data_IF_914536826513
#
_entry.id   IF_914536826513
#
_cell.length_a   1.000
_cell.length_b   1.000
_cell.length_c   1.000
_cell.angle_alpha   90.00
_cell.angle_beta   90.00
_cell.angle_gamma   90.00
#
_symmetry.space_group_name_H-M   'P 1'
#
loop_
_entity.id
_entity.type
_entity.pdbx_description
1 polymer ?
#
# COMPACT_ATOMS: atom_id res chain seq x y z
N UNK A 1 4.44 68.24 -5.54
CA UNK A 1 5.10 67.63 -4.38
C UNK A 1 3.66 67.16 -3.27
N UNK A 2 2.91 66.95 -3.18
CA UNK A 2 1.98 66.92 -2.35
C UNK A 2 1.07 65.32 -2.60
N UNK A 3 1.44 65.21 -3.70
CA UNK A 3 0.71 63.46 -4.23
C UNK A 3 1.76 62.60 -4.04
N UNK A 4 3.22 62.78 -4.13
CA UNK A 4 4.22 61.64 -3.66
C UNK A 4 4.14 61.47 -2.36
N UNK A 5 4.08 62.49 -1.39
CA UNK A 5 4.19 61.86 -0.05
C UNK A 5 3.34 61.51 0.46
N UNK A 6 1.37 61.13 -0.54
CA UNK A 6 0.28 60.60 0.08
C UNK A 6 0.20 59.29 -0.91
N UNK A 7 1.01 59.09 -1.46
CA UNK A 7 1.46 57.85 -2.25
C UNK A 7 2.18 56.66 -0.95
N UNK A 8 3.54 57.77 -1.01
CA UNK A 8 4.38 56.90 0.64
C UNK A 8 3.64 56.73 1.83
N UNK A 9 2.90 57.49 2.00
CA UNK A 9 1.83 57.04 3.23
C UNK A 9 0.84 55.61 3.47
N UNK A 10 0.60 55.88 1.99
CA UNK A 10 -0.42 54.70 1.69
C UNK A 10 0.24 53.55 1.71
N UNK A 11 1.42 53.44 1.09
CA UNK A 11 2.40 51.85 0.74
C UNK A 11 2.69 51.73 2.03
N UNK A 12 3.15 52.41 3.66
CA UNK A 12 3.27 52.46 4.69
C UNK A 12 2.42 52.28 6.01
N UNK A 13 0.86 52.24 5.40
CA UNK A 13 -0.12 52.36 6.12
C UNK A 13 -1.11 50.58 6.13
N UNK A 14 -0.69 49.94 5.04
CA UNK A 14 -1.41 48.66 4.86
C UNK A 14 -0.60 47.95 4.34
N UNK A 15 0.61 47.06 5.54
CA UNK A 15 1.12 45.85 5.50
C UNK A 15 0.41 44.71 4.49
N UNK A 16 0.64 44.31 3.45
CA UNK A 16 -0.19 43.28 2.75
C UNK A 16 -0.29 42.36 4.00
N UNK A 17 -0.82 41.59 4.71
CA UNK A 17 -1.05 40.89 5.10
C UNK A 17 -0.95 40.03 4.63
N UNK A 18 0.43 38.71 4.15
CA UNK A 18 0.09 37.82 3.16
C UNK A 18 -1.27 36.89 4.34
N UNK A 19 -1.93 36.45 3.01
CA UNK A 19 -3.45 35.73 3.66
C UNK A 19 -2.86 34.42 3.33
N UNK A 20 -1.90 33.71 4.20
CA UNK A 20 -1.74 32.28 4.49
C UNK A 20 -2.86 31.81 3.80
N UNK A 21 -3.38 31.11 2.90
CA UNK A 21 -3.83 30.20 2.21
C UNK A 21 -3.25 29.12 3.42
N UNK A 22 -4.30 28.16 4.00
CA UNK A 22 -4.33 27.31 4.48
C UNK A 22 -3.33 26.28 4.07
N UNK A 23 -2.28 26.15 4.55
CA UNK A 23 -1.27 24.89 4.15
C UNK A 23 -1.83 23.82 3.07
N UNK A 24 -1.43 23.96 2.38
CA UNK A 24 -2.00 22.54 1.40
C UNK A 24 -1.25 21.68 1.96
N UNK A 25 -1.54 20.83 2.19
CA UNK A 25 -0.36 19.39 2.70
C UNK A 25 0.27 19.13 1.36
N UNK A 26 1.56 18.99 1.50
CA UNK A 26 2.49 19.01 0.82
C UNK A 26 2.15 17.58 -0.25
N UNK A 27 2.26 17.78 -1.34
CA UNK A 27 1.86 16.57 -2.73
C UNK A 27 2.18 15.56 -2.26
N UNK A 28 3.48 15.35 -1.92
CA UNK A 28 4.08 14.49 -1.19
C UNK A 28 3.56 13.37 -0.20
N UNK A 29 3.34 14.13 0.90
CA UNK A 29 2.21 13.72 1.96
C UNK A 29 0.74 13.27 1.43
N UNK A 30 0.00 13.78 0.42
CA UNK A 30 -0.75 13.51 -0.05
C UNK A 30 -0.85 12.25 -0.86
N UNK A 31 0.17 12.31 -1.99
CA UNK A 31 0.52 10.66 -2.11
C UNK A 31 0.43 9.61 -2.15
N UNK A 32 1.14 10.03 -0.09
CA UNK A 32 2.00 8.61 0.60
C UNK A 32 0.43 8.17 1.40
N UNK A 33 -0.89 9.67 1.45
CA UNK A 33 -1.38 9.20 2.59
C UNK A 33 -2.75 8.30 1.52
N UNK A 34 -2.68 8.50 -0.03
CA UNK A 34 -3.35 7.93 -0.65
C UNK A 34 -2.73 6.27 -0.73
N UNK A 35 -1.82 6.59 -1.42
CA UNK A 35 -1.22 4.88 -1.48
C UNK A 35 -1.28 3.93 -0.14
N UNK A 36 -1.29 4.78 1.18
CA UNK A 36 -1.36 3.72 1.89
C UNK A 36 -3.09 3.60 2.06
N UNK A 37 -3.71 4.18 2.10
CA UNK A 37 -5.50 3.96 2.05
C UNK A 37 -5.86 3.20 0.99
N UNK A 38 -5.26 3.48 -0.42
CA UNK A 38 -5.16 2.48 -1.01
C UNK A 38 -4.85 1.06 -0.88
N UNK A 39 -3.77 0.66 -0.44
CA UNK A 39 -3.33 -0.45 0.21
C UNK A 39 -4.14 -0.78 0.74
N UNK A 40 -4.60 -0.48 2.06
CA UNK A 40 -5.16 -0.88 3.36
C UNK A 40 -6.86 -1.15 2.69
N UNK A 41 -7.36 -0.48 1.95
CA UNK A 41 -8.39 -0.94 1.31
C UNK A 41 -8.65 -1.83 0.38
N UNK A 42 -7.24 -2.40 -0.21
CA UNK A 42 -7.30 -3.76 -0.89
C UNK A 42 -7.24 -4.68 -0.14
N UNK A 43 -6.13 -4.53 0.86
CA UNK A 43 -6.23 -5.92 1.77
C UNK A 43 -7.55 -6.27 2.68
N UNK A 44 -8.24 -5.13 2.68
CA UNK A 44 -9.25 -5.27 3.31
C UNK A 44 -10.66 -5.96 2.66
N UNK A 45 -10.12 -5.49 1.50
CA UNK A 45 -11.43 -6.32 0.55
C UNK A 45 -11.14 -7.96 0.05
N UNK A 46 -9.83 -7.65 0.11
CA UNK A 46 -9.03 -9.37 -0.47
C UNK A 46 -9.36 -10.25 0.94
N UNK A 47 -8.88 -9.72 2.02
CA UNK A 47 -9.52 -10.15 3.33
C UNK A 47 -10.96 -10.80 3.62
N UNK A 48 -11.80 -9.66 3.32
CA UNK A 48 -13.03 -9.84 3.12
C UNK A 48 -13.84 -11.28 1.99
N UNK A 49 -13.50 -11.04 0.69
CA UNK A 49 -13.33 -12.27 -0.22
C UNK A 49 -12.82 -13.79 0.27
N UNK A 50 -11.69 -13.89 0.68
CA UNK A 50 -10.84 -14.67 0.94
C UNK A 50 -11.71 -15.44 2.41
N UNK A 51 -12.23 -14.12 3.21
CA UNK A 51 -12.99 -14.81 4.51
C UNK A 51 -13.73 -15.64 3.93
N UNK A 52 -15.45 -14.86 2.83
CA UNK A 52 -16.18 -15.39 2.77
C UNK A 52 -16.13 -16.48 2.16
N UNK A 53 -15.08 -17.21 1.31
CA UNK A 53 -14.64 -18.02 0.31
C UNK A 53 -14.67 -19.19 1.28
N UNK A 54 -13.31 -18.86 2.27
CA UNK A 54 -13.44 -20.25 3.30
C UNK A 54 -14.61 -20.45 4.37
N UNK A 55 -15.51 -19.75 4.71
CA UNK A 55 -16.39 -19.92 4.92
C UNK A 55 -17.69 -20.93 4.22
N UNK A 56 -17.63 -20.39 2.88
CA UNK A 56 -18.54 -21.37 1.84
C UNK A 56 -18.27 -22.57 1.70
N UNK A 57 -16.68 -22.72 1.53
CA UNK A 57 -15.81 -24.19 1.41
C UNK A 57 -16.17 -24.60 2.63
N UNK A 58 -16.27 -24.13 3.85
CA UNK A 58 -16.41 -24.84 5.31
C UNK A 58 -17.80 -25.65 5.28
N UNK A 59 -18.73 -24.47 5.32
CA UNK A 59 -20.10 -25.38 5.18
C UNK A 59 -20.87 -25.96 3.92
N UNK A 60 -20.02 -25.83 3.06
CA UNK A 60 -20.24 -27.00 1.96
C UNK A 60 -19.33 -28.27 2.01
N UNK A 61 -18.27 -28.81 3.11
CA UNK A 61 -17.20 -29.49 3.22
C UNK A 61 -17.73 -31.26 3.24
N UNK A 62 -18.95 -31.35 3.87
CA UNK A 62 -20.05 -32.52 4.19
C UNK A 62 -20.97 -32.67 3.26
N UNK A 63 -21.19 -31.90 2.24
CA UNK A 63 -22.00 -32.46 1.64
C UNK A 63 -21.61 -32.32 -0.16
N UNK A 64 -21.38 -33.87 -0.43
CA UNK A 64 -21.27 -33.72 -1.81
C UNK A 64 -22.56 -33.30 -2.80
N UNK A 65 -22.15 -32.58 -3.57
CA UNK A 65 -23.04 -32.28 -4.67
C UNK A 65 -23.55 -33.48 -5.23
N UNK A 66 -24.93 -33.20 -5.71
CA UNK A 66 -25.74 -34.42 -6.04
C UNK A 66 -25.13 -35.06 -7.20
N UNK A 67 -24.87 -34.14 -8.49
CA UNK A 67 -24.01 -34.35 -9.58
C UNK A 67 -22.82 -34.96 -9.50
N UNK A 68 -22.09 -35.07 -8.40
CA UNK A 68 -21.02 -35.69 -8.15
C UNK A 68 -21.12 -36.83 -7.46
N UNK A 69 -22.21 -36.85 -6.83
CA UNK A 69 -22.08 -37.67 -5.75
C UNK A 69 -21.62 -39.08 -6.05
N UNK A 70 -21.99 -39.85 -7.54
CA UNK A 70 -21.24 -41.25 -7.78
C UNK A 70 -20.20 -41.47 -8.36
N UNK A 71 -19.70 -40.10 -8.40
CA UNK A 71 -17.84 -40.33 -9.13
C UNK A 71 -16.89 -39.64 -7.73
N UNK A 72 -17.45 -39.06 -6.60
CA UNK A 72 -16.47 -38.19 -5.69
C UNK A 72 -16.54 -39.23 -4.28
N UNK A 73 -16.04 -39.70 -3.72
CA UNK A 73 -16.13 -40.12 -2.07
C UNK A 73 -16.14 -39.01 -1.52
N UNK A 74 -17.23 -38.84 -0.30
CA UNK A 74 -17.27 -37.69 0.85
C UNK A 74 -15.74 -37.51 1.50
N UNK A 75 -14.93 -38.63 1.32
CA UNK A 75 -13.92 -38.49 1.99
C UNK A 75 -12.40 -37.55 1.19
N UNK A 76 -12.47 -37.82 -0.21
CA UNK A 76 -11.98 -36.99 -1.09
C UNK A 76 -12.54 -35.27 -1.25
N UNK A 77 -13.68 -35.27 -0.77
CA UNK A 77 -14.23 -34.23 -1.08
C UNK A 77 -13.82 -32.99 0.15
N UNK A 78 -14.23 -34.12 1.52
CA UNK A 78 -13.46 -33.57 2.79
C UNK A 78 -12.06 -32.70 2.52
N UNK A 79 -10.84 -34.14 1.83
CA UNK A 79 -9.85 -32.94 1.51
C UNK A 79 -9.26 -32.15 0.74
N UNK A 80 -10.13 -32.04 -0.26
CA UNK A 80 -10.24 -31.47 -1.01
C UNK A 80 -10.39 -30.07 -0.62
N UNK A 81 -11.84 -29.77 0.33
CA UNK A 81 -12.10 -28.53 0.88
C UNK A 81 -10.62 -27.94 2.13
N UNK A 82 -10.39 -29.01 2.85
CA UNK A 82 -9.50 -28.66 3.77
C UNK A 82 -7.90 -28.36 2.92
N UNK A 83 -7.55 -28.79 2.17
CA UNK A 83 -6.42 -28.44 1.20
C UNK A 83 -6.84 -26.90 1.04
N UNK A 84 -8.12 -26.44 -0.16
CA UNK A 84 -8.34 -25.41 0.01
C UNK A 84 -8.47 -24.18 1.03
N UNK A 85 -9.41 -24.46 1.94
CA UNK A 85 -9.10 -23.56 3.31
C UNK A 85 -7.74 -23.35 3.79
N UNK A 86 -6.96 -24.33 3.94
CA UNK A 86 -5.06 -23.97 4.11
C UNK A 86 -4.81 -23.18 3.06
N UNK A 87 -4.55 -23.37 1.90
CA UNK A 87 -4.25 -22.53 0.92
C UNK A 87 -4.70 -21.67 0.91
N UNK A 88 -5.83 -21.19 1.16
CA UNK A 88 -6.00 -20.05 1.17
C UNK A 88 -5.77 -19.04 2.44
N UNK A 89 -5.97 -19.42 3.40
CA UNK A 89 -5.17 -19.15 4.97
C UNK A 89 -3.78 -18.70 4.81
N UNK A 90 -2.68 -19.20 4.04
CA UNK A 90 -1.42 -19.10 3.57
C UNK A 90 -1.33 -18.40 3.29
N UNK A 91 -2.17 -17.82 1.68
CA UNK A 91 -2.44 -17.05 1.19
C UNK A 91 -2.38 -15.86 1.48
N UNK A 92 -3.27 -15.49 2.48
CA UNK A 92 -3.59 -14.16 3.31
C UNK A 92 -2.66 -14.07 4.11
N UNK A 93 -1.71 -14.52 4.92
CA UNK A 93 -0.50 -14.86 5.69
C UNK A 93 0.73 -13.99 4.46
N UNK A 94 0.80 -14.39 3.53
CA UNK A 94 1.68 -14.33 2.34
C UNK A 94 1.39 -12.75 1.49
N UNK A 95 0.33 -12.73 1.80
CA UNK A 95 -0.40 -10.89 1.31
C UNK A 95 -0.12 -9.81 2.40
N UNK A 96 -0.34 -10.50 3.54
CA UNK A 96 0.36 -9.40 4.89
C UNK A 96 1.12 -9.42 4.84
N UNK A 97 2.29 -10.31 4.56
CA UNK A 97 3.86 -9.62 4.90
C UNK A 97 4.36 -9.64 3.53
N UNK A 98 3.61 -9.73 2.19
CA UNK A 98 4.23 -8.80 0.89
C UNK A 98 3.67 -7.53 1.56
N UNK A 99 2.16 -7.10 2.04
CA UNK A 99 2.00 -5.82 2.65
C UNK A 99 2.78 -5.26 3.38
N UNK A 100 3.68 -5.77 4.34
CA UNK A 100 4.23 -5.31 5.57
C UNK A 100 5.81 -4.23 5.10
N UNK A 101 6.31 -5.78 3.81
CA UNK A 101 7.97 -5.76 3.38
C UNK A 101 7.38 -4.37 2.04
N UNK A 102 6.14 -4.39 1.89
CA UNK A 102 6.05 -3.19 1.33
C UNK A 102 6.06 -1.41 1.53
N UNK A 103 5.29 -1.88 2.43
CA UNK A 103 4.98 -0.29 3.34
C UNK A 103 6.95 -0.55 4.39
N UNK A 104 7.26 -0.93 4.71
CA UNK A 104 8.46 -1.53 5.22
C UNK A 104 9.92 -0.22 4.43
N UNK A 105 9.77 -1.04 2.81
CA UNK A 105 10.45 -0.36 2.00
C UNK A 105 10.32 1.36 1.35
N UNK A 106 8.87 1.24 1.41
CA UNK A 106 8.55 2.44 0.53
C UNK A 106 7.93 3.72 1.87
N UNK A 107 7.48 3.10 2.89
CA UNK A 107 6.86 4.57 3.54
C UNK A 107 7.77 4.48 5.00
N UNK A 108 8.40 3.41 5.45
CA UNK A 108 9.59 3.38 6.96
C UNK A 108 11.10 3.74 6.25
N UNK A 109 11.14 4.29 5.07
CA UNK A 109 12.80 4.46 4.60
C UNK A 109 13.75 3.32 3.89
N UNK A 110 12.55 2.04 3.70
CA UNK A 110 14.01 0.90 3.43
C UNK A 110 14.23 1.07 2.06
N UNK A 111 14.27 1.85 1.42
CA UNK A 111 14.65 2.41 -0.02
C UNK A 111 15.98 3.67 0.53
N UNK A 112 15.49 4.11 0.77
CA UNK A 112 16.19 5.16 1.10
C UNK A 112 17.68 4.97 1.81
N UNK A 113 17.00 3.65 2.97
CA UNK A 113 18.13 3.52 3.52
C UNK A 113 19.00 2.26 2.90
N UNK A 114 18.33 1.28 1.67
CA UNK A 114 19.53 0.88 0.79
C UNK A 114 19.97 1.79 -0.36
N UNK A 115 19.45 2.47 -0.71
CA UNK A 115 19.98 3.64 -1.73
C UNK A 115 21.25 4.68 -1.03
N UNK A 116 21.51 4.98 0.02
CA UNK A 116 22.31 5.29 0.95
C UNK A 116 23.40 4.03 1.14
N UNK A 117 23.19 3.23 1.45
CA UNK A 117 24.50 1.95 1.29
C UNK A 117 24.81 1.64 0.20
N UNK A 118 24.23 1.93 -0.77
CA UNK A 118 24.38 1.62 -2.25
C UNK A 118 25.67 2.33 -2.62
N UNK A 119 25.01 3.97 -2.37
CA UNK A 119 25.94 5.16 -2.89
C UNK A 119 26.94 5.46 -2.09
N UNK A 120 27.61 4.32 -0.61
CA UNK A 120 28.62 4.47 0.30
C UNK A 120 29.43 2.90 -0.28
N UNK A 121 29.10 2.45 -1.21
CA UNK A 121 29.19 1.21 -1.65
C UNK A 121 30.25 1.52 -3.20
N UNK A 122 29.04 2.08 -3.83
CA UNK A 122 29.46 2.10 -5.65
C UNK A 122 29.99 3.57 -5.69
N UNK A 123 30.12 4.21 -4.95
CA UNK A 123 29.27 5.85 -4.95
C UNK A 123 28.31 6.29 -6.10
N UNK A 124 27.82 7.46 -6.50
CA UNK A 124 26.97 8.00 -7.30
C UNK A 124 27.01 7.61 -9.12
N UNK A 125 26.36 6.95 -9.37
CA UNK A 125 26.78 6.61 -10.72
C UNK A 125 24.98 5.26 -11.24
N UNK A 126 25.95 5.23 -12.50
CA UNK A 126 25.00 4.14 -13.22
C UNK A 126 24.95 3.06 -12.30
N UNK A 127 25.86 2.27 -11.76
CA UNK A 127 26.38 1.04 -11.43
C UNK A 127 25.24 0.63 -9.97
N UNK A 128 25.05 2.18 -8.94
CA UNK A 128 23.92 2.06 -7.74
C UNK A 128 23.44 1.96 -8.44
N UNK A 129 22.53 2.99 -9.80
CA UNK A 129 20.97 2.46 -9.96
C UNK A 129 20.86 1.55 -10.60
N UNK A 130 21.86 0.58 -11.22
CA UNK A 130 21.26 -0.59 -11.49
C UNK A 130 21.37 -1.59 -10.25
N UNK A 131 22.20 -1.56 -9.63
CA UNK A 131 22.20 -2.46 -8.00
C UNK A 131 21.11 -1.97 -7.51
N UNK A 132 20.37 -1.07 -7.12
CA UNK A 132 19.07 -0.62 -6.83
C UNK A 132 18.16 -1.25 -7.41
N UNK A 133 18.25 -1.60 -8.68
CA UNK A 133 16.86 -2.26 -9.45
C UNK A 133 17.25 -3.62 -9.20
N UNK A 134 18.66 -4.24 -9.31
CA UNK A 134 18.47 -5.53 -8.89
C UNK A 134 18.20 -6.29 -7.80
N UNK A 135 18.88 -5.33 -6.88
CA UNK A 135 18.12 -5.66 -5.46
C UNK A 135 16.65 -5.68 -5.00
N UNK A 136 15.76 -4.27 -5.64
CA UNK A 136 14.50 -4.09 -5.39
C UNK A 136 13.82 -5.37 -6.35
N UNK A 137 13.63 -5.44 -7.20
CA UNK A 137 12.87 -7.07 -7.88
C UNK A 137 13.22 -8.57 -7.63
#
# INVERSE_FOLDING_TARGET
>A
MRAIVADALHSRLMPEMPVALPASFPPSLAMTLAFLVALVLGLLLKFWLASRQIRHVARHRNAVPTAFAQRITLQAHQKAADYTITKARFSLLEMALGAAVLVGWTVLGGLDLLNQWLLGLLGAGMAQQLALLVVFV
#
